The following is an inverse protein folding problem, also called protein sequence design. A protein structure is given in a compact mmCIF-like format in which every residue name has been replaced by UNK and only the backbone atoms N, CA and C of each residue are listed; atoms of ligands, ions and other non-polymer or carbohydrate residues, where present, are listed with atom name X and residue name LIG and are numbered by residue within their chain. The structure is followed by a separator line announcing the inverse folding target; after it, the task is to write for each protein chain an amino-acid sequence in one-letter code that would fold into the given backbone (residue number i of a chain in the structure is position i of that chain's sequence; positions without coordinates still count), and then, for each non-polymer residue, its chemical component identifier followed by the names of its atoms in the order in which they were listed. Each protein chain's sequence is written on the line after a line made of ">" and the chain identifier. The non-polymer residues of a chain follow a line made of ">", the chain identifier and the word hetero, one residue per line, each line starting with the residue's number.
data_IF_123769515594
#
_entry.id   IF_123769515594
#
_cell.length_a   1.000
_cell.length_b   1.000
_cell.length_c   1.000
_cell.angle_alpha   90.00
_cell.angle_beta   90.00
_cell.angle_gamma   90.00
#
_symmetry.space_group_name_H-M   'P 1'
#
loop_
_entity.id
_entity.type
_entity.pdbx_description
1 polymer ?
#
# COMPACT_ATOMS: atom_id res chain seq x y z
N UNK A 1 -11.38 16.07 -9.24
CA UNK A 1 -10.77 15.59 -8.55
C UNK A 1 -10.09 14.62 -8.71
N UNK A 2 -9.06 14.39 -8.81
CA UNK A 2 -8.62 12.98 -9.45
C UNK A 2 -8.52 12.50 -8.34
N UNK A 3 -8.74 11.20 -7.75
CA UNK A 3 -8.07 10.70 -6.27
C UNK A 3 -7.11 10.03 -6.87
N UNK A 4 -5.92 10.26 -7.19
CA UNK A 4 -4.63 9.01 -7.10
C UNK A 4 -4.58 8.05 -6.19
N UNK A 5 -4.59 6.63 -7.09
CA UNK A 5 -5.00 5.74 -6.14
C UNK A 5 -3.31 4.58 -6.37
N UNK A 6 -2.84 4.15 -5.52
CA UNK A 6 -1.75 3.52 -5.34
C UNK A 6 -2.58 1.95 -4.71
N UNK A 7 -2.20 1.32 -6.52
CA UNK A 7 -2.47 -0.31 -6.86
C UNK A 7 -1.09 -1.17 -6.18
N UNK A 8 -1.23 -2.16 -5.59
CA UNK A 8 -0.52 -3.11 -5.00
C UNK A 8 -1.28 -4.66 -5.55
N UNK A 9 0.02 -5.28 -6.58
CA UNK A 9 -0.35 -6.90 -7.21
C UNK A 9 0.64 -7.05 -5.74
N UNK A 10 0.30 -8.68 -5.15
CA UNK A 10 0.92 -9.63 -4.54
C UNK A 10 1.42 -11.03 -5.45
N UNK A 11 2.32 -11.84 -5.24
CA UNK A 11 2.66 -12.42 -5.85
C UNK A 11 1.60 -13.94 -5.91
N UNK A 12 0.54 -13.81 -4.73
CA UNK A 12 -0.16 -14.77 -4.69
C UNK A 12 -1.85 -14.72 -5.60
N UNK A 13 -1.39 -13.41 -6.31
CA UNK A 13 -2.43 -13.16 -7.13
C UNK A 13 -3.54 -11.79 -6.95
N UNK A 14 -3.26 -11.41 -5.28
CA UNK A 14 -4.52 -10.29 -4.71
C UNK A 14 -3.51 -9.00 -5.12
N UNK A 15 -4.83 -8.19 -5.13
CA UNK A 15 -4.41 -6.71 -5.62
C UNK A 15 -5.15 -5.82 -4.59
N UNK A 16 -4.12 -4.90 -4.23
CA UNK A 16 -5.23 -4.19 -3.14
C UNK A 16 -5.30 -2.59 -3.75
N UNK A 17 -6.39 -1.62 -3.56
CA UNK A 17 -6.35 -0.53 -3.98
C UNK A 17 -6.03 0.45 -2.57
N UNK A 18 -4.99 1.44 -2.73
CA UNK A 18 -5.30 2.61 -1.62
C UNK A 18 -5.13 3.87 -1.70
N UNK A 19 -6.08 4.60 -1.32
CA UNK A 19 -6.32 5.83 -1.61
C UNK A 19 -4.68 6.72 -1.37
N UNK A 20 -4.29 7.75 -2.38
CA UNK A 20 -3.04 8.27 -2.45
C UNK A 20 -2.92 9.11 -1.06
N UNK A 21 -1.95 9.21 -0.54
CA UNK A 21 -1.89 10.00 0.67
C UNK A 21 -1.06 9.87 1.82
N UNK A 22 -0.78 10.66 2.97
CA UNK A 22 -0.57 10.04 4.53
C UNK A 22 -1.38 8.81 5.09
N UNK A 23 -0.88 8.05 5.70
CA UNK A 23 -2.13 7.19 6.44
C UNK A 23 -2.23 7.91 7.69
N UNK A 24 -3.54 7.35 8.06
CA UNK A 24 -4.41 8.60 9.57
C UNK A 24 -3.63 7.63 10.62
N UNK A 25 -2.88 8.92 10.76
CA UNK A 25 -2.18 8.57 12.14
C UNK A 25 -0.59 8.95 12.10
N UNK A 26 0.10 8.48 10.72
CA UNK A 26 1.47 8.88 10.51
C UNK A 26 1.95 9.97 9.29
N UNK A 27 2.65 10.82 8.78
CA UNK A 27 2.48 11.71 8.21
C UNK A 27 3.08 11.31 6.62
N UNK A 28 3.25 10.38 6.80
CA UNK A 28 4.48 9.42 6.00
C UNK A 28 3.41 9.13 4.58
N UNK A 29 3.61 9.17 3.32
CA UNK A 29 3.08 8.31 2.28
C UNK A 29 3.05 7.05 2.53
N UNK A 30 1.87 6.71 1.92
CA UNK A 30 1.82 5.19 1.99
C UNK A 30 2.51 4.66 0.99
N UNK A 31 3.28 5.37 -0.19
CA UNK A 31 4.18 4.74 -0.86
C UNK A 31 5.33 4.37 -0.42
N UNK A 32 5.70 5.38 0.42
CA UNK A 32 6.78 5.65 1.33
C UNK A 32 6.94 4.10 1.82
N UNK A 33 5.78 3.71 2.82
CA UNK A 33 5.40 2.72 4.02
C UNK A 33 5.98 1.59 2.87
N UNK A 34 5.08 2.00 1.76
CA UNK A 34 5.09 0.29 1.28
C UNK A 34 6.65 0.28 0.53
N UNK A 35 7.37 1.08 -0.20
CA UNK A 35 8.57 0.73 -0.17
C UNK A 35 9.67 0.07 0.75
N UNK A 36 9.45 0.87 2.08
CA UNK A 36 10.25 0.48 3.35
C UNK A 36 9.89 -1.11 3.54
N UNK A 37 8.27 -1.25 3.38
CA UNK A 37 7.65 -2.76 3.73
C UNK A 37 8.66 -3.54 2.66
N UNK A 38 8.67 -3.56 1.59
CA UNK A 38 9.76 -4.37 0.09
C UNK A 38 11.01 -3.91 0.90
N UNK A 39 11.44 -2.89 1.09
CA UNK A 39 13.04 -2.97 1.02
C UNK A 39 13.76 -3.57 2.94
N UNK A 40 12.61 -3.57 3.79
CA UNK A 40 13.09 -4.31 5.04
C UNK A 40 12.55 -5.53 5.22
N UNK A 41 11.18 -6.19 4.09
CA UNK A 41 10.40 -7.33 4.61
C UNK A 41 9.58 -7.60 5.22
N UNK A 42 9.65 -6.76 5.76
CA UNK A 42 8.60 -6.01 6.74
C UNK A 42 6.37 -5.87 6.68
N UNK A 43 5.82 -5.63 7.63
CA UNK A 43 4.45 -5.77 7.24
C UNK A 43 3.78 -4.36 6.46
N UNK A 44 3.58 -4.70 5.80
CA UNK A 44 2.45 -2.82 5.29
C UNK A 44 1.30 -2.91 6.18
N UNK A 45 0.85 -2.08 6.52
CA UNK A 45 -0.26 -1.90 6.85
C UNK A 45 -1.21 -0.59 6.40
N UNK A 46 -2.35 -0.17 6.41
CA UNK A 46 -2.87 0.64 5.68
C UNK A 46 -3.98 0.32 5.34
N UNK A 47 -4.80 1.39 5.52
CA UNK A 47 -6.90 1.24 5.17
C UNK A 47 -6.72 1.71 3.26
N UNK A 48 -7.54 0.47 3.10
CA UNK A 48 -7.88 0.55 2.03
C UNK A 48 -8.89 2.03 1.37
N UNK A 49 -9.33 1.89 0.50
CA UNK A 49 -10.36 2.73 -0.30
C UNK A 49 -11.81 2.48 0.55
N UNK A 50 -11.87 1.33 1.16
CA UNK A 50 -13.46 1.00 1.56
C UNK A 50 -13.24 1.38 3.06
N UNK A 51 -12.34 1.71 3.42
CA UNK A 51 -11.77 2.11 4.76
C UNK A 51 -11.48 0.85 5.83
N UNK A 52 -10.87 -0.46 5.13
CA UNK A 52 -10.72 -1.97 5.65
C UNK A 52 -8.78 -1.65 5.93
N UNK A 53 -8.60 -1.76 6.66
CA UNK A 53 -7.12 -1.93 7.06
C UNK A 53 -6.89 -3.50 6.40
N UNK A 54 -5.83 -3.27 5.78
CA UNK A 54 -5.00 -4.41 4.88
C UNK A 54 -3.90 -4.77 5.58
N UNK A 55 -3.46 -5.80 5.63
CA UNK A 55 -2.05 -6.24 5.92
C UNK A 55 -1.41 -6.91 5.41
N UNK A 56 -0.44 -6.79 4.76
CA UNK A 56 0.67 -8.10 4.09
C UNK A 56 2.18 -7.76 3.90
N UNK A 57 2.53 -8.80 3.61
CA UNK A 57 4.03 -8.62 3.69
C UNK A 57 4.77 -8.39 2.50
N UNK A 58 5.68 -6.69 2.78
CA UNK A 58 6.48 -6.65 1.67
C UNK A 58 7.18 -7.56 0.51
N UNK A 59 7.68 -8.17 1.61
CA UNK A 59 8.24 -9.52 0.51
C UNK A 59 7.28 -10.27 -0.56
N UNK A 60 5.67 -9.91 -0.32
CA UNK A 60 4.97 -10.30 -1.14
C UNK A 60 4.67 -9.63 -1.96
N UNK A 61 4.66 -8.31 -2.22
CA UNK A 61 4.13 -7.60 -3.31
C UNK A 61 4.91 -8.04 -4.66
N UNK A 62 4.51 -8.29 -5.41
CA UNK A 62 5.09 -8.69 -7.15
C UNK A 62 5.20 -7.14 -7.72
N UNK A 63 4.42 -5.87 -7.75
CA UNK A 63 4.38 -5.00 -8.30
C UNK A 63 3.48 -4.09 -7.54
N UNK A 64 3.77 -2.22 -7.80
CA UNK A 64 2.74 -1.22 -7.29
C UNK A 64 3.03 -0.13 -8.32
N UNK A 65 1.83 0.74 -8.43
CA UNK A 65 2.00 1.34 -9.57
C UNK A 65 0.78 2.71 -8.87
N UNK A 66 1.26 4.02 -9.27
CA UNK A 66 0.13 4.63 -9.25
C UNK A 66 -0.50 5.42 -10.08
N UNK A 67 -2.16 5.44 -10.20
CA UNK A 67 -2.67 6.22 -10.90
C UNK A 67 -3.68 7.20 -10.67
#
# INVERSE_FOLDING_TARGET
>A
MSYETLTVNLKNGETHYFPVGAVIGDSSPRVDLLREAIENSSDFRSLDSEGYEQVFNGADVERYHMR
#
